data_IF_791362112922
#
_entry.id   IF_791362112922
#
_cell.length_a   1.000
_cell.length_b   1.000
_cell.length_c   1.000
_cell.angle_alpha   90.00
_cell.angle_beta   90.00
_cell.angle_gamma   90.00
#
_symmetry.space_group_name_H-M   'P 1'
#
loop_
_entity.id
_entity.type
_entity.pdbx_description
1 polymer ?
#
# COMPACT_ATOMS: atom_id res chain seq x y z
N UNK A 1 2.37 -6.85 -2.72
CA UNK A 1 3.88 -6.78 -3.23
C UNK A 1 4.05 -6.64 -5.14
N UNK A 2 4.76 -5.27 -5.22
CA UNK A 2 5.24 -4.89 -6.44
C UNK A 2 6.16 -5.40 -6.98
N UNK A 3 7.07 -5.69 -8.33
CA UNK A 3 8.47 -5.94 -8.67
C UNK A 3 7.74 -6.95 -9.49
N UNK A 4 9.51 -7.69 -9.73
CA UNK A 4 9.46 -8.71 -10.77
C UNK A 4 9.60 -9.75 -9.70
N UNK A 5 7.77 -10.45 -9.70
CA UNK A 5 7.36 -11.44 -9.17
C UNK A 5 6.76 -12.53 -10.40
N UNK A 6 7.48 -12.49 -11.07
CA UNK A 6 7.32 -12.91 -12.37
C UNK A 6 7.06 -14.52 -12.45
N UNK A 7 8.18 -15.31 -11.91
CA UNK A 7 8.83 -16.91 -11.34
C UNK A 7 7.80 -17.28 -10.86
N UNK A 8 7.08 -18.75 -10.67
CA UNK A 8 6.49 -19.54 -10.21
C UNK A 8 7.25 -19.33 -8.58
N UNK A 9 8.40 -19.27 -8.78
CA UNK A 9 9.67 -19.29 -7.57
C UNK A 9 9.38 -18.39 -6.53
N UNK A 10 9.25 -16.93 -7.22
CA UNK A 10 9.10 -16.02 -6.39
C UNK A 10 7.51 -15.82 -5.97
N UNK A 11 6.22 -16.03 -7.07
CA UNK A 11 5.13 -16.51 -6.11
C UNK A 11 5.13 -17.27 -5.21
N UNK A 12 5.96 -18.45 -4.84
CA UNK A 12 6.04 -19.69 -3.58
C UNK A 12 6.29 -18.42 -2.57
N UNK A 13 7.30 -17.82 -2.88
CA UNK A 13 8.49 -16.86 -1.99
C UNK A 13 7.19 -16.33 -1.31
N UNK A 14 6.42 -15.63 -1.88
CA UNK A 14 4.59 -14.66 -1.26
C UNK A 14 3.81 -15.23 -0.46
N UNK A 15 3.90 -16.37 -1.24
CA UNK A 15 2.82 -17.49 -0.73
C UNK A 15 3.08 -17.92 0.98
N UNK A 16 4.63 -18.10 0.98
CA UNK A 16 5.16 -18.64 2.32
C UNK A 16 5.33 -17.52 3.31
N UNK A 17 5.63 -16.30 2.66
CA UNK A 17 5.35 -15.17 3.19
C UNK A 17 4.37 -14.39 3.85
N UNK A 18 3.36 -15.29 3.49
CA UNK A 18 2.05 -15.06 4.20
C UNK A 18 1.21 -14.08 3.63
N UNK A 19 1.75 -13.48 2.46
CA UNK A 19 1.14 -12.01 1.79
C UNK A 19 0.00 -12.62 1.17
N UNK A 20 -0.88 -11.95 0.51
CA UNK A 20 -2.02 -12.58 0.18
C UNK A 20 -2.03 -11.51 -1.34
N UNK A 21 -1.72 -10.11 -1.68
CA UNK A 21 -1.95 -9.57 -2.76
C UNK A 21 -0.25 -9.43 -3.55
N UNK A 22 -0.33 -9.01 -4.89
CA UNK A 22 0.76 -9.24 -5.58
C UNK A 22 -0.09 -7.80 -6.85
N UNK A 23 0.32 -6.40 -6.72
CA UNK A 23 -0.25 -5.99 -7.91
C UNK A 23 0.74 -6.00 -8.90
N UNK A 24 0.23 -5.65 -10.23
CA UNK A 24 1.03 -6.15 -11.14
C UNK A 24 0.56 -4.92 -12.61
N UNK A 25 1.40 -5.08 -13.22
CA UNK A 25 0.88 -3.42 -14.91
C UNK A 25 0.10 -4.63 -15.98
N UNK A 26 -0.61 -4.43 -16.44
CA UNK A 26 -1.20 -5.33 -17.59
C UNK A 26 -1.05 -3.80 -18.33
N UNK A 27 0.19 -3.91 -19.30
CA UNK A 27 0.58 -3.08 -20.07
C UNK A 27 0.08 -2.85 -21.28
N UNK A 28 -1.06 -2.12 -21.76
CA UNK A 28 -1.75 -2.31 -22.66
C UNK A 28 -1.14 -2.71 -24.02
N UNK A 29 -0.36 -1.90 -24.64
CA UNK A 29 0.89 -2.13 -25.72
C UNK A 29 1.25 -3.30 -26.43
N UNK A 30 1.45 -3.96 -24.69
CA UNK A 30 1.72 -5.24 -24.94
C UNK A 30 0.91 -6.36 -25.34
N UNK A 31 -0.29 -6.35 -25.05
CA UNK A 31 -1.80 -6.86 -25.24
C UNK A 31 -2.29 -6.96 -26.47
N UNK A 32 -2.32 -5.79 -26.97
CA UNK A 32 -2.89 -4.95 -27.98
C UNK A 32 -1.95 -4.51 -28.86
N UNK A 33 -1.08 -5.67 -30.11
CA UNK A 33 0.11 -5.16 -31.08
C UNK A 33 -1.29 -4.79 -32.48
N UNK A 34 -1.96 -5.21 -32.40
CA UNK A 34 -2.86 -4.51 -34.03
C UNK A 34 -4.11 -4.18 -33.17
N UNK A 35 -4.89 -3.25 -34.09
CA UNK A 35 -5.88 -2.62 -33.93
C UNK A 35 -7.32 -3.70 -33.27
N UNK A 36 -7.60 -3.92 -32.26
CA UNK A 36 -8.87 -4.88 -32.06
C UNK A 36 -8.29 -6.34 -32.01
N UNK A 37 -7.28 -6.61 -31.87
CA UNK A 37 -6.51 -7.82 -31.63
C UNK A 37 -6.08 -8.24 -29.92
N UNK A 38 -6.73 -8.55 -29.03
CA UNK A 38 -6.10 -8.70 -27.91
C UNK A 38 -5.31 -9.97 -27.37
N UNK A 39 -3.86 -10.04 -27.33
CA UNK A 39 -3.59 -11.77 -26.94
C UNK A 39 -3.16 -11.47 -25.29
N UNK A 40 -3.68 -12.33 -24.49
CA UNK A 40 -3.50 -11.85 -22.79
C UNK A 40 -2.97 -13.33 -22.02
N UNK A 41 -2.01 -13.82 -23.21
CA UNK A 41 -1.80 -15.70 -22.89
C UNK A 41 -0.51 -15.05 -22.17
N UNK A 42 0.20 -14.23 -21.90
CA UNK A 42 1.55 -13.24 -21.11
C UNK A 42 0.93 -13.68 -19.97
N UNK A 43 -0.19 -12.76 -19.59
CA UNK A 43 -0.78 -12.47 -18.24
C UNK A 43 -1.58 -13.81 -17.45
N UNK A 44 -2.59 -14.82 -18.23
CA UNK A 44 -2.84 -15.64 -18.37
C UNK A 44 -2.29 -16.65 -17.45
N UNK A 45 -0.95 -16.83 -17.99
CA UNK A 45 -0.24 -17.70 -17.30
C UNK A 45 0.35 -17.26 -15.84
N UNK A 46 0.56 -15.64 -15.68
CA UNK A 46 0.49 -14.87 -14.21
C UNK A 46 -0.30 -15.12 -13.28
N UNK A 47 -2.02 -14.70 -14.19
CA UNK A 47 -3.04 -14.73 -13.61
C UNK A 47 -3.38 -16.39 -12.50
N UNK A 48 -2.98 -17.22 -13.56
CA UNK A 48 -3.28 -19.24 -13.33
C UNK A 48 -2.27 -19.22 -12.17
N UNK A 49 -0.96 -18.52 -12.00
CA UNK A 49 0.17 -19.18 -10.95
C UNK A 49 -0.66 -18.09 -9.60
N UNK A 50 -0.87 -16.92 -10.02
CA UNK A 50 -1.29 -16.15 -8.58
C UNK A 50 -2.78 -17.31 -7.66
N UNK A 51 -3.44 -17.11 -8.90
CA UNK A 51 -4.37 -18.31 -8.14
C UNK A 51 -4.12 -19.83 -7.21
N UNK A 52 -3.64 -20.37 -8.13
CA UNK A 52 -2.96 -22.03 -7.31
C UNK A 52 -2.78 -21.29 -6.11
N UNK A 53 -2.05 -20.11 -5.82
CA UNK A 53 -1.37 -19.98 -4.23
C UNK A 53 -2.62 -18.94 -3.48
N UNK A 54 -3.50 -18.91 -4.08
CA UNK A 54 -4.84 -18.19 -3.10
C UNK A 54 -4.33 -16.34 -3.30
N UNK A 55 -3.46 -16.20 -4.22
CA UNK A 55 -2.99 -14.53 -4.27
C UNK A 55 -4.10 -14.07 -4.47
N UNK A 56 -4.18 -12.62 -4.65
CA UNK A 56 -5.30 -11.60 -5.10
C UNK A 56 -4.12 -10.77 -6.14
N UNK A 57 -4.33 -10.12 -6.93
CA UNK A 57 -4.06 -9.25 -7.81
C UNK A 57 -5.11 -7.92 -7.79
N UNK A 58 -3.83 -6.63 -7.82
CA UNK A 58 -4.13 -5.47 -8.11
C UNK A 58 -3.83 -5.61 -9.42
N UNK A 59 -4.59 -5.32 -10.71
CA UNK A 59 -4.18 -5.41 -12.12
C UNK A 59 -4.53 -3.89 -12.28
N UNK A 60 -3.13 -3.22 -12.67
CA UNK A 60 -3.02 -1.87 -12.82
C UNK A 60 -2.72 -1.77 -15.15
N UNK A 61 -3.82 -1.01 -15.15
CA UNK A 61 -4.11 -0.76 -16.37
C UNK A 61 -3.39 -0.01 -17.16
N UNK A 62 -2.25 0.07 -17.65
CA UNK A 62 -0.96 1.05 -18.03
C UNK A 62 -0.59 0.46 -19.55
N UNK A 63 0.26 1.52 -20.45
CA UNK A 63 0.06 2.81 -20.22
C UNK A 63 -0.54 3.10 -21.93
N UNK A 64 -0.66 4.48 -22.30
CA UNK A 64 -0.90 4.74 -23.64
C UNK A 64 0.05 3.55 -24.81
N UNK A 65 -0.83 3.44 -26.00
CA UNK A 65 -0.74 2.41 -26.49
C UNK A 65 -0.33 3.15 -28.41
N UNK A 66 0.94 2.98 -28.94
CA UNK A 66 1.41 3.94 -29.46
C UNK A 66 0.59 3.43 -30.88
N UNK A 67 -0.40 2.17 -30.86
CA UNK A 67 -1.93 2.80 -32.14
C UNK A 67 -2.49 3.38 -32.24
N UNK A 68 -2.65 4.41 -30.92
CA UNK A 68 -3.80 4.98 -31.33
C UNK A 68 -3.64 6.40 -30.41
N UNK A 69 -2.05 6.68 -29.92
CA UNK A 69 -1.68 7.70 -29.35
C UNK A 69 -1.59 8.12 -27.70
N UNK A 70 -1.77 8.82 -27.43
CA UNK A 70 -1.34 9.57 -25.79
C UNK A 70 -3.34 9.32 -25.54
N UNK A 71 -3.51 8.83 -24.28
CA UNK A 71 -4.76 8.38 -23.92
C UNK A 71 -5.75 9.96 -23.49
N UNK A 72 -5.23 11.32 -23.07
CA UNK A 72 -5.22 12.26 -23.26
C UNK A 72 -6.36 12.64 -24.24
N UNK A 73 -6.32 12.44 -25.34
CA UNK A 73 -7.15 12.91 -26.59
C UNK A 73 -7.77 11.56 -26.97
N UNK A 74 -8.75 12.11 -27.77
CA UNK A 74 -9.58 10.39 -28.62
C UNK A 74 -8.46 10.85 -29.54
N UNK A 75 -8.45 9.23 -30.45
CA UNK A 75 -9.62 8.27 -30.20
C UNK A 75 -8.91 7.40 -29.48
N UNK A 76 -7.60 7.79 -28.67
CA UNK A 76 -6.93 6.99 -27.78
C UNK A 76 -7.53 6.60 -26.36
N UNK A 77 -8.35 7.93 -25.99
CA UNK A 77 -8.88 7.42 -24.82
C UNK A 77 -10.00 6.65 -24.98
N UNK A 78 -11.17 6.36 -25.90
CA UNK A 78 -12.15 5.98 -26.39
C UNK A 78 -11.24 4.31 -26.49
N UNK A 79 -10.42 4.02 -27.21
CA UNK A 79 -9.93 2.46 -27.13
C UNK A 79 -9.18 1.75 -25.94
N UNK A 80 -8.70 2.85 -24.95
CA UNK A 80 -7.93 2.43 -23.57
C UNK A 80 -9.60 2.18 -22.82
N UNK A 81 -10.83 2.70 -23.25
CA UNK A 81 -12.01 2.15 -22.71
C UNK A 81 -12.52 1.18 -23.37
N UNK A 82 -11.81 0.93 -24.24
CA UNK A 82 -12.38 -1.15 -25.00
C UNK A 82 -11.36 -1.84 -24.53
N UNK A 83 -10.20 -1.58 -24.79
CA UNK A 83 -9.39 -2.54 -23.80
C UNK A 83 -9.17 -2.90 -22.13
N UNK A 84 -10.45 -1.97 -21.63
CA UNK A 84 -10.50 -1.97 -19.82
C UNK A 84 -11.25 -2.89 -20.15
N UNK A 85 -12.24 -2.65 -21.15
CA UNK A 85 -13.51 -3.55 -21.43
C UNK A 85 -13.31 -4.95 -21.35
N UNK A 86 -12.70 -5.43 -22.87
CA UNK A 86 -12.33 -6.44 -22.36
C UNK A 86 -11.32 -7.38 -21.27
N UNK A 87 -10.40 -6.39 -21.07
CA UNK A 87 -9.40 -7.13 -19.62
C UNK A 87 -10.71 -7.66 -18.84
N UNK A 88 -11.64 -6.77 -17.97
CA UNK A 88 -12.55 -7.27 -17.34
C UNK A 88 -13.63 -8.17 -17.86
N UNK A 89 -13.88 -8.00 -19.11
CA UNK A 89 -14.46 -9.71 -19.75
C UNK A 89 -13.71 -10.54 -19.82
N UNK A 90 -12.52 -10.82 -19.99
CA UNK A 90 -11.53 -11.98 -19.99
C UNK A 90 -11.34 -12.66 -18.86
N UNK A 91 -10.84 -12.06 -17.93
CA UNK A 91 -10.87 -12.25 -16.28
C UNK A 91 -12.07 -11.95 -15.22
N UNK A 92 -13.44 -12.36 -15.99
CA UNK A 92 -14.36 -12.40 -15.33
C UNK A 92 -14.33 -13.52 -14.15
N UNK A 93 -14.98 -12.99 -12.81
CA UNK A 93 -15.00 -14.00 -11.96
C UNK A 93 -12.98 -14.42 -11.41
N UNK A 94 -12.59 -13.99 -11.66
CA UNK A 94 -10.91 -14.08 -11.19
C UNK A 94 -10.79 -13.22 -10.08
N UNK A 95 -10.05 -13.20 -9.41
CA UNK A 95 -9.28 -12.68 -8.08
C UNK A 95 -8.80 -11.64 -8.66
N UNK A 96 -9.43 -10.19 -9.58
CA UNK A 96 -8.55 -9.58 -9.32
C UNK A 96 -9.49 -7.98 -9.56
N UNK A 97 -8.48 -7.10 -8.69
CA UNK A 97 -9.29 -5.68 -8.96
C UNK A 97 -8.72 -4.79 -9.68
N UNK A 98 -9.08 -3.97 -10.11
CA UNK A 98 -8.66 -2.72 -11.59
C UNK A 98 -8.12 -1.53 -11.43
N UNK A 99 -7.09 -1.43 -11.05
CA UNK A 99 -6.80 -0.16 -11.00
C UNK A 99 -6.30 0.69 -12.57
N UNK A 100 -6.78 2.04 -12.62
CA UNK A 100 -7.10 3.05 -14.08
C UNK A 100 -5.97 3.43 -13.85
N UNK A 101 -4.59 3.38 -14.53
CA UNK A 101 -3.72 3.73 -14.89
C UNK A 101 -2.67 3.92 -13.68
N UNK A 102 -1.05 4.69 -13.27
CA UNK A 102 -0.55 4.42 -12.49
C UNK A 102 0.13 6.10 -12.11
N UNK A 103 -0.08 6.85 -11.17
CA UNK A 103 0.42 7.89 -10.72
C UNK A 103 0.26 8.74 -11.62
N UNK A 104 -1.19 9.15 -12.22
CA UNK A 104 -1.44 10.18 -13.66
C UNK A 104 -1.36 11.53 -12.98
N UNK A 105 -1.09 12.14 -11.79
CA UNK A 105 -0.73 13.66 -11.26
C UNK A 105 1.38 13.59 -11.59
N UNK A 106 2.21 12.50 -11.91
CA UNK A 106 3.43 12.51 -12.04
C UNK A 106 3.46 13.03 -13.61
N UNK A 107 4.79 13.85 -13.91
CA UNK A 107 5.43 13.76 -14.87
C UNK A 107 5.69 12.12 -15.30
N UNK A 108 6.43 11.67 -15.05
CA UNK A 108 6.84 10.83 -15.39
C UNK A 108 5.33 9.73 -15.94
N UNK A 109 4.28 9.54 -15.64
CA UNK A 109 3.32 8.25 -16.21
C UNK A 109 2.78 9.59 -16.85
N UNK A 110 2.31 10.68 -16.64
CA UNK A 110 1.15 11.50 -17.45
C UNK A 110 1.75 12.41 -18.07
N UNK A 111 2.78 13.42 -17.63
CA UNK A 111 3.09 14.96 -18.22
C UNK A 111 3.77 14.10 -19.66
N UNK A 112 4.26 14.79 -20.67
CA UNK A 112 5.38 15.11 -21.84
C UNK A 112 6.20 15.91 -21.58
N UNK A 113 5.49 17.05 -21.08
CA UNK A 113 6.31 18.49 -21.03
C UNK A 113 5.52 19.35 -19.66
N UNK A 114 6.55 19.65 -18.70
CA UNK A 114 6.04 20.94 -18.00
C UNK A 114 5.75 20.06 -16.60
N UNK A 115 5.13 21.07 -15.65
CA UNK A 115 4.96 20.54 -14.35
C UNK A 115 3.23 20.26 -13.95
N UNK A 116 3.07 18.76 -14.05
CA UNK A 116 1.95 17.99 -14.10
C UNK A 116 0.85 18.11 -12.50
N UNK A 117 1.85 18.42 -11.44
CA UNK A 117 1.05 18.11 -10.01
C UNK A 117 0.19 19.33 -9.98
N UNK A 118 0.15 20.80 -10.49
CA UNK A 118 -0.49 21.87 -10.11
C UNK A 118 -1.50 22.09 -11.32
N UNK A 119 -1.68 21.25 -12.54
CA UNK A 119 -2.27 21.61 -13.88
C UNK A 119 -3.53 21.00 -13.66
N UNK A 120 -4.96 22.07 -13.80
CA UNK A 120 -6.19 21.90 -13.77
C UNK A 120 -6.65 20.54 -15.04
N UNK A 121 -5.72 20.76 -16.20
CA UNK A 121 -5.79 20.17 -17.18
C UNK A 121 -5.70 18.77 -17.21
N UNK A 122 -4.73 18.48 -16.58
CA UNK A 122 -3.94 17.29 -16.46
C UNK A 122 -5.21 16.38 -15.43
N UNK A 123 -5.39 17.21 -14.43
CA UNK A 123 -6.76 16.54 -13.54
C UNK A 123 -8.01 16.28 -14.13
N UNK A 124 -8.01 16.99 -15.27
CA UNK A 124 -9.19 16.84 -16.46
C UNK A 124 -8.88 15.60 -17.32
N UNK A 125 -7.78 15.41 -17.79
CA UNK A 125 -7.59 15.00 -18.64
C UNK A 125 -7.52 13.42 -17.92
N UNK A 126 -7.56 13.27 -16.72
CA UNK A 126 -7.31 11.94 -16.40
C UNK A 126 -8.80 11.65 -16.00
N UNK A 127 -9.57 12.29 -15.21
CA UNK A 127 -11.08 12.33 -14.72
C UNK A 127 -11.65 11.95 -15.91
N UNK A 128 -11.19 12.52 -17.22
CA UNK A 128 -11.87 11.94 -18.65
C UNK A 128 -11.50 10.53 -18.58
N UNK A 129 -10.62 9.68 -18.44
CA UNK A 129 -9.92 9.00 -18.63
C UNK A 129 -11.03 7.94 -18.11
N UNK A 130 -11.01 8.02 -16.78
CA UNK A 130 -11.89 7.70 -15.57
C UNK A 130 -13.03 7.42 -16.11
N UNK A 131 -14.06 8.60 -16.60
CA UNK A 131 -15.24 8.58 -16.96
C UNK A 131 -15.77 7.79 -18.49
N UNK A 132 -14.12 7.70 -19.17
CA UNK A 132 -14.54 7.04 -20.35
C UNK A 132 -14.78 5.63 -20.14
N UNK A 133 -13.67 4.89 -19.10
CA UNK A 133 -13.22 3.66 -19.15
C UNK A 133 -14.37 2.90 -17.84
N UNK A 134 -14.89 3.59 -16.95
CA UNK A 134 -15.49 2.74 -15.85
C UNK A 134 -16.85 2.26 -16.35
N UNK A 135 -17.72 3.50 -16.79
CA UNK A 135 -19.16 2.41 -18.07
C UNK A 135 -18.45 1.64 -18.76
N UNK A 136 -17.57 1.54 -19.46
CA UNK A 136 -16.65 0.54 -20.38
C UNK A 136 -16.94 -0.68 -19.86
N UNK A 137 -15.94 -0.41 -18.44
CA UNK A 137 -16.10 -1.67 -17.86
C UNK A 137 -16.84 -2.53 -16.74
N UNK A 138 -17.72 -1.44 -16.63
CA UNK A 138 -19.15 -2.06 -15.69
C UNK A 138 -20.18 -2.51 -16.80
N UNK A 139 -20.44 -2.28 -17.84
CA UNK A 139 -20.91 -3.28 -18.95
C UNK A 139 -20.33 -4.06 -19.11
N UNK A 140 -18.95 -4.55 -19.12
CA UNK A 140 -18.88 -5.73 -19.47
C UNK A 140 -18.34 -6.59 -18.38
N UNK A 141 -18.48 -6.20 -17.35
CA UNK A 141 -18.45 -6.98 -15.95
C UNK A 141 -19.02 -5.95 -15.16
N UNK A 142 -19.72 -6.08 -14.85
CA UNK A 142 -20.84 -5.76 -13.85
C UNK A 142 -20.03 -5.97 -12.06
N UNK A 143 -19.82 -6.86 -11.91
CA UNK A 143 -18.72 -7.22 -10.75
C UNK A 143 -17.56 -7.05 -10.59
N UNK A 144 -17.20 -6.44 -11.83
CA UNK A 144 -15.34 -6.02 -11.44
C UNK A 144 -15.37 -4.47 -10.64
N UNK A 145 -14.42 -5.08 -9.77
CA UNK A 145 -14.27 -4.07 -8.89
C UNK A 145 -13.08 -2.90 -9.13
N UNK A 146 -12.94 -1.87 -9.44
CA UNK A 146 -12.83 -0.71 -10.06
C UNK A 146 -11.87 0.53 -9.03
N UNK A 147 -10.48 0.73 -9.00
CA UNK A 147 -10.15 1.77 -8.57
C UNK A 147 -9.45 2.75 -9.50
N UNK A 148 -9.75 4.29 -8.91
CA UNK A 148 -8.65 5.29 -8.82
C UNK A 148 -7.85 6.06 -8.57
N UNK A 149 -7.49 6.66 -8.67
CA UNK A 149 -6.25 7.52 -8.35
C UNK A 149 -5.11 7.12 -8.31
N UNK A 150 -4.29 6.25 -7.22
CA UNK A 150 -3.01 5.72 -7.94
C UNK A 150 -2.44 6.76 -7.62
N UNK A 151 -2.75 7.85 -6.58
CA UNK A 151 -1.73 9.04 -6.55
C UNK A 151 -0.93 9.22 -5.79
N UNK A 152 0.37 9.59 -6.92
CA UNK A 152 1.96 9.33 -6.02
C UNK A 152 1.71 10.85 -4.86
N UNK A 153 2.92 10.35 -3.90
CA UNK A 153 2.82 11.44 -2.81
C UNK A 153 1.57 12.03 -2.07
N UNK A 154 1.83 12.52 -0.90
CA UNK A 154 0.74 13.03 -0.41
C UNK A 154 1.50 14.79 0.49
N UNK A 155 1.43 15.62 -0.74
CA UNK A 155 2.06 16.30 -0.68
C UNK A 155 0.73 17.60 -1.30
N UNK A 156 1.37 19.09 -1.27
CA UNK A 156 0.42 19.94 -1.32
C UNK A 156 -0.04 19.76 -3.02
N UNK A 157 1.26 19.19 -4.20
CA UNK A 157 0.99 19.79 -4.93
C UNK A 157 -0.59 18.34 -5.19
N UNK A 158 0.15 17.15 -5.07
CA UNK A 158 -1.07 16.10 -5.05
C UNK A 158 -2.41 16.36 -4.72
N UNK A 159 -2.65 16.93 -3.40
CA UNK A 159 -3.70 17.67 -3.19
C UNK A 159 -4.64 18.66 -3.96
N UNK A 160 -3.58 19.55 -4.02
CA UNK A 160 -4.34 20.25 -5.54
C UNK A 160 -4.66 19.91 -6.77
N UNK A 161 -4.12 18.35 -6.95
CA UNK A 161 -4.56 17.67 -8.11
C UNK A 161 -5.35 16.80 -7.74
N UNK A 162 -5.71 16.74 -6.93
CA UNK A 162 -6.80 15.82 -6.35
C UNK A 162 -8.33 16.93 -6.22
N UNK A 163 -7.70 17.89 -6.11
CA UNK A 163 -8.94 18.73 -5.87
C UNK A 163 -9.55 19.40 -6.84
N UNK A 164 -8.36 19.68 -7.70
CA UNK A 164 -9.02 19.34 -9.32
C UNK A 164 -9.55 18.44 -9.94
N UNK A 165 -9.12 16.84 -9.76
CA UNK A 165 -10.38 16.24 -9.95
C UNK A 165 -11.64 16.02 -9.37
N UNK A 166 -11.99 16.53 -8.08
CA UNK A 166 -12.73 16.59 -7.55
C UNK A 166 -13.93 17.05 -7.98
N UNK A 167 -13.50 18.35 -8.71
CA UNK A 167 -14.02 19.50 -9.08
C UNK A 167 -14.69 19.34 -10.43
N UNK A 168 -13.88 18.16 -11.29
CA UNK A 168 -14.48 17.51 -12.61
C UNK A 168 -15.52 16.91 -12.64
N UNK A 169 -16.05 16.53 -11.26
CA UNK A 169 -16.71 15.67 -11.10
C UNK A 169 -16.04 14.03 -11.21
N UNK A 170 -15.05 13.56 -10.73
CA UNK A 170 -14.32 12.42 -10.72
C UNK A 170 -15.71 11.51 -9.54
N UNK A 171 -16.05 12.06 -8.76
CA UNK A 171 -16.82 11.55 -7.47
C UNK A 171 -18.00 11.57 -7.54
N UNK A 172 -18.35 11.84 -9.23
CA UNK A 172 -19.57 11.58 -9.85
C UNK A 172 -19.52 10.22 -10.46
N UNK A 173 -18.48 9.33 -10.67
CA UNK A 173 -18.27 8.19 -11.74
C UNK A 173 -18.09 6.90 -10.74
N UNK A 174 -18.57 5.97 -11.24
CA UNK A 174 -19.09 4.91 -10.17
C UNK A 174 -17.51 4.13 -10.18
N UNK A 175 -16.78 4.44 -9.80
CA UNK A 175 -15.36 3.78 -9.34
C UNK A 175 -15.53 3.63 -7.55
N UNK A 176 -15.05 2.25 -7.23
CA UNK A 176 -15.23 1.52 -6.33
C UNK A 176 -14.34 1.81 -4.75
N UNK A 177 -12.98 1.77 -4.99
CA UNK A 177 -11.98 1.86 -4.37
C UNK A 177 -10.96 3.41 -5.15
N UNK A 178 -10.50 3.92 -3.87
CA UNK A 178 -9.79 5.06 -4.08
C UNK A 178 -8.33 4.62 -3.73
N UNK A 179 -7.49 4.99 -4.85
CA UNK A 179 -5.67 4.09 -4.81
C UNK A 179 -5.04 5.83 -4.16
N UNK A 180 -3.84 5.20 -3.23
CA UNK A 180 -2.90 6.29 -3.13
C UNK A 180 -1.46 5.63 -3.18
N UNK A 181 -0.32 6.12 -3.50
CA UNK A 181 0.98 6.08 -3.58
C UNK A 181 1.51 6.99 -2.03
N UNK A 182 1.49 6.48 -0.97
CA UNK A 182 1.91 7.94 -0.09
C UNK A 182 3.32 7.82 -0.07
N UNK A 183 3.87 8.36 -0.85
CA UNK A 183 5.42 8.47 -1.02
C UNK A 183 5.58 9.84 -0.39
N UNK A 184 6.78 10.59 0.47
CA UNK A 184 7.20 11.85 0.76
C UNK A 184 7.72 12.40 1.95
N UNK A 185 7.10 11.08 2.64
CA UNK A 185 7.12 11.65 4.36
C UNK A 185 8.14 10.64 4.75
N UNK A 186 8.46 10.88 6.29
CA UNK A 186 9.64 10.37 6.56
C UNK A 186 9.58 8.87 6.95
N UNK A 187 8.29 9.02 7.70
CA UNK A 187 8.09 8.11 8.69
C UNK A 187 6.52 7.92 8.70
N UNK A 188 6.42 6.40 8.60
CA UNK A 188 4.36 6.19 8.02
C UNK A 188 3.38 6.63 8.94
N UNK A 189 4.23 7.05 10.15
CA UNK A 189 2.48 7.76 11.05
C UNK A 189 2.48 9.42 10.52
N UNK A 190 3.28 9.47 9.67
CA UNK A 190 2.82 11.40 9.03
C UNK A 190 1.93 11.38 8.33
N UNK A 191 1.74 9.65 7.78
CA UNK A 191 0.49 9.68 6.68
C UNK A 191 -1.27 9.78 7.00
N UNK A 192 -1.26 9.42 8.89
CA UNK A 192 -2.47 9.50 9.06
C UNK A 192 -3.12 11.35 9.10
N UNK A 193 -2.24 12.25 9.40
CA UNK A 193 -2.64 13.43 8.86
C UNK A 193 -2.74 13.81 7.22
N UNK A 194 -2.18 13.18 6.36
CA UNK A 194 -2.16 13.12 5.19
C UNK A 194 -3.50 12.61 4.31
N UNK A 195 -3.73 11.22 5.19
CA UNK A 195 -5.08 10.54 4.76
C UNK A 195 -6.22 11.45 5.40
N UNK A 196 -5.85 11.84 6.60
CA UNK A 196 -7.10 12.96 7.20
C UNK A 196 -7.44 14.12 6.31
N UNK A 197 -6.46 14.47 5.32
CA UNK A 197 -6.35 16.02 4.60
C UNK A 197 -7.19 15.51 3.55
N UNK A 198 -7.13 13.99 3.02
CA UNK A 198 -7.48 14.00 1.66
C UNK A 198 -8.84 13.50 1.33
N UNK A 199 -9.25 12.74 3.11
CA UNK A 199 -11.05 12.36 2.98
C UNK A 199 -10.88 13.64 3.31
N UNK A 200 -10.78 15.01 3.75
CA UNK A 200 -11.67 16.38 4.08
C UNK A 200 -11.78 17.05 2.62
N UNK A 201 -10.98 16.54 1.78
CA UNK A 201 -11.48 17.08 0.28
C UNK A 201 -12.14 16.80 -0.36
N UNK A 202 -11.82 15.44 -0.58
CA UNK A 202 -13.49 14.39 -0.50
C UNK A 202 -14.54 15.09 -0.42
N UNK A 203 -14.50 15.30 0.71
CA UNK A 203 -15.93 15.30 1.79
C UNK A 203 -16.35 17.46 1.66
N UNK A 204 -15.46 17.78 1.47
CA UNK A 204 -15.85 19.83 0.86
C UNK A 204 -16.48 19.58 -0.53
N UNK A 205 -15.92 18.48 -1.18
CA UNK A 205 -16.85 18.23 -2.69
C UNK A 205 -17.54 17.65 -2.87
N UNK A 206 -18.20 16.97 -2.07
CA UNK A 206 -19.55 16.16 -1.70
C UNK A 206 -19.38 14.92 -1.72
N UNK A 207 -18.47 14.89 -1.48
CA UNK A 207 -18.03 12.74 -2.09
C UNK A 207 -18.22 12.49 -0.66
N UNK A 208 -18.18 10.75 -0.81
CA UNK A 208 -19.05 10.28 0.23
C UNK A 208 -17.47 9.88 1.14
N UNK A 209 -17.13 10.04 2.01
CA UNK A 209 -16.22 9.50 3.05
C UNK A 209 -15.78 8.34 3.32
N UNK A 210 -17.08 7.82 3.48
CA UNK A 210 -16.96 5.78 3.48
C UNK A 210 -17.01 5.37 2.41
N UNK A 211 -16.14 5.73 1.16
CA UNK A 211 -15.19 5.12 0.09
C UNK A 211 -14.26 4.64 0.77
N UNK A 212 -14.11 2.67 0.38
CA UNK A 212 -12.76 2.01 0.79
C UNK A 212 -11.65 2.93 0.06
N UNK A 213 -10.31 2.66 0.59
CA UNK A 213 -8.89 3.22 0.28
C UNK A 213 -8.11 1.95 0.99
N UNK A 214 -7.31 2.08 -0.63
CA UNK A 214 -5.86 1.25 -0.35
C UNK A 214 -4.73 1.62 -0.47
N UNK A 215 -3.69 1.63 -0.01
CA UNK A 215 -2.14 2.07 -0.92
C UNK A 215 -1.97 0.96 -1.83
N UNK A 216 -2.21 0.95 -3.05
CA UNK A 216 -1.33 -0.01 -3.47
C UNK A 216 0.15 0.88 -4.32
N UNK A 217 0.45 1.48 -4.07
CA UNK A 217 2.56 0.93 -3.66
C UNK A 217 2.90 1.76 -2.90
N UNK A 218 3.68 1.64 -1.61
CA UNK A 218 4.61 2.15 -1.30
C UNK A 218 5.66 1.25 -0.74
N UNK A 219 7.28 2.32 -0.62
CA UNK A 219 8.22 1.77 -0.57
C UNK A 219 9.13 2.60 0.09
N UNK A 220 10.35 2.39 0.65
CA UNK A 220 11.33 2.55 1.48
C UNK A 220 12.66 2.20 1.08
N UNK A 221 13.38 2.80 0.12
CA UNK A 221 14.25 2.41 -0.16
C UNK A 221 16.00 2.40 0.88
N UNK A 222 16.74 1.56 0.59
CA UNK A 222 17.75 1.30 1.05
C UNK A 222 19.01 2.64 1.22
N UNK A 223 19.16 3.15 -0.02
CA UNK A 223 19.76 4.33 0.11
C UNK A 223 19.39 5.52 0.51
N UNK A 224 18.00 5.64 1.28
CA UNK A 224 17.25 6.72 1.74
C UNK A 224 17.64 6.14 3.42
N UNK A 225 17.57 5.19 3.60
CA UNK A 225 17.93 4.72 4.74
C UNK A 225 19.01 4.50 5.24
N UNK A 226 20.26 4.53 4.20
CA UNK A 226 21.83 5.10 4.52
C UNK A 226 22.17 6.22 4.91
N UNK A 227 21.24 6.89 4.35
CA UNK A 227 21.52 8.74 4.61
C UNK A 227 21.05 8.69 6.23
N UNK A 228 20.31 8.42 6.69
CA UNK A 228 19.76 8.40 8.35
C UNK A 228 20.27 7.83 8.97
N UNK A 229 21.13 6.91 8.48
CA UNK A 229 21.96 5.69 9.15
C UNK A 229 23.59 5.85 9.34
N UNK A 230 23.51 7.22 9.02
CA UNK A 230 25.37 7.95 8.68
C UNK A 230 26.20 7.41 7.90
N UNK A 231 25.41 6.33 7.09
CA UNK A 231 26.30 5.38 6.37
C UNK A 231 26.19 4.09 6.50
N UNK A 232 25.72 3.34 7.78
CA UNK A 232 25.89 1.93 8.59
C UNK A 232 24.44 1.53 7.55
N UNK A 233 25.15 0.25 6.88
CA UNK A 233 24.72 -0.43 6.01
C UNK A 233 23.64 -1.27 6.70
N UNK A 234 23.99 -2.04 7.83
CA UNK A 234 23.25 -2.64 8.74
C UNK A 234 22.05 -1.76 9.57
N UNK A 235 22.05 -0.34 10.02
CA UNK A 235 21.28 0.32 10.62
C UNK A 235 20.06 0.46 9.47
N UNK A 236 20.98 0.79 8.26
CA UNK A 236 19.94 0.58 7.11
C UNK A 236 18.44 -0.35 6.76
N UNK A 237 19.34 -1.21 6.84
CA UNK A 237 18.20 -2.24 6.64
C UNK A 237 17.49 -2.58 7.33
N UNK A 238 17.77 -2.09 8.96
CA UNK A 238 16.87 -1.90 10.12
C UNK A 238 15.68 -0.77 10.04
N UNK A 239 15.80 0.47 9.80
CA UNK A 239 15.49 1.20 9.46
C UNK A 239 14.42 0.82 8.20
N UNK A 240 14.69 -0.02 6.97
CA UNK A 240 13.46 -0.42 5.84
C UNK A 240 12.76 -1.34 6.86
N UNK A 241 13.41 -2.06 7.96
CA UNK A 241 12.40 -3.50 8.17
C UNK A 241 11.41 -2.37 9.26
N UNK A 242 11.49 -1.70 10.06
CA UNK A 242 10.63 -0.82 10.86
C UNK A 242 9.31 -0.14 10.15
N UNK A 243 10.26 0.64 8.91
CA UNK A 243 9.05 1.22 8.03
C UNK A 243 8.10 0.20 7.48
N UNK A 244 8.37 -0.54 6.95
CA UNK A 244 7.56 -1.85 6.06
C UNK A 244 6.07 -1.95 7.06
N UNK A 245 7.03 -2.80 8.27
CA UNK A 245 5.79 -3.25 9.00
C UNK A 245 4.80 -1.90 9.87
N UNK A 246 5.28 -0.64 9.98
CA UNK A 246 5.13 0.53 10.73
C UNK A 246 4.58 0.94 9.67
N UNK A 247 4.46 1.05 8.72
CA UNK A 247 3.61 1.11 7.39
C UNK A 247 2.07 0.36 7.39
N UNK A 248 2.38 -0.92 7.29
CA UNK A 248 1.27 -1.71 7.28
C UNK A 248 0.28 -1.50 8.87
N UNK A 249 0.69 -1.21 9.83
CA UNK A 249 0.10 -0.99 10.92
C UNK A 249 -0.52 0.31 11.01
N UNK A 250 0.32 1.18 10.31
CA UNK A 250 -0.47 2.74 10.23
C UNK A 250 -1.71 2.82 9.53
N UNK A 251 -1.50 2.44 7.88
CA UNK A 251 -2.54 1.69 7.33
C UNK A 251 -3.83 1.26 7.42
N UNK A 252 -3.82 -0.40 8.88
CA UNK A 252 -4.53 -0.71 9.20
C UNK A 252 -5.27 0.23 10.10
N UNK A 253 -4.52 1.19 11.33
CA UNK A 253 -5.40 2.12 11.67
C UNK A 253 -6.18 2.89 11.32
N UNK A 254 -5.86 3.76 9.90
CA UNK A 254 -6.44 4.07 9.39
C UNK A 254 -7.53 3.60 8.14
N UNK A 255 -8.19 2.43 8.24
CA UNK A 255 -8.83 1.81 7.81
C UNK A 255 -8.37 1.14 6.26
N UNK A 256 -7.18 1.34 5.95
CA UNK A 256 -6.74 0.81 4.78
C UNK A 256 -6.45 -1.10 4.76
N UNK A 257 -7.55 -1.67 3.87
CA UNK A 257 -7.61 -2.86 4.77
C UNK A 257 -6.27 -3.29 3.87
N UNK A 258 -5.45 -3.00 2.41
CA UNK A 258 -4.56 -3.32 1.42
C UNK A 258 -3.51 -2.42 1.59
N UNK A 259 -2.47 -2.75 1.88
CA UNK A 259 -1.06 -2.07 1.72
C UNK A 259 -0.22 -3.26 0.35
N UNK A 260 0.14 -2.29 -0.32
CA UNK A 260 1.25 -2.77 -1.72
C UNK A 260 2.71 -2.55 -1.29
N UNK A 261 3.89 -3.24 -0.56
CA UNK A 261 5.17 -2.57 -0.48
C UNK A 261 5.44 -2.90 -1.93
N UNK A 262 6.53 -1.84 -2.62
CA UNK A 262 7.12 -1.79 -3.44
C UNK A 262 8.32 -1.72 -2.87
N UNK A 263 9.28 -3.22 -3.29
CA UNK A 263 9.24 -3.97 -4.27
C UNK A 263 9.59 -5.12 -3.45
N UNK A 264 9.12 -6.73 -4.68
CA UNK A 264 9.76 -8.16 -4.21
C UNK A 264 10.78 -8.38 -4.42
N UNK A 265 11.52 -7.96 -5.66
CA UNK A 265 12.79 -7.90 -6.35
C UNK A 265 13.06 -6.65 -6.78
N UNK A 266 14.06 -6.26 -7.03
CA UNK A 266 14.57 -4.99 -7.98
C UNK A 266 16.30 -4.36 -7.52
N UNK A 267 16.18 -4.01 -8.28
CA UNK A 267 17.80 -3.25 -8.23
C UNK A 267 17.80 -1.43 -7.51
N UNK A 268 16.59 -0.73 -6.94
CA UNK A 268 16.87 0.05 -6.60
C UNK A 268 16.49 0.15 -5.15
N UNK A 269 16.86 -0.94 -3.93
CA UNK A 269 17.47 -0.64 -2.85
C UNK A 269 16.13 -0.56 -1.91
N UNK A 270 14.44 -0.98 -2.93
CA UNK A 270 13.32 -1.37 -2.09
C UNK A 270 13.01 -2.59 -1.67
N UNK A 271 13.81 -3.58 -2.48
CA UNK A 271 13.34 -5.12 -2.48
C UNK A 271 13.28 -6.09 -1.07
N UNK A 272 12.21 -6.65 -1.00
CA UNK A 272 11.85 -7.50 0.42
C UNK A 272 13.38 -8.62 -0.13
N UNK A 273 12.94 -9.05 -1.26
CA UNK A 273 14.11 -10.22 -1.97
C UNK A 273 15.00 -9.79 -2.44
N UNK A 274 16.08 -10.11 -2.16
CA UNK A 274 17.37 -8.89 -3.41
C UNK A 274 18.62 -10.33 -3.62
N UNK A 275 19.04 -11.04 -4.52
CA UNK A 275 20.06 -11.65 -5.22
C UNK A 275 20.18 -13.02 -4.63
N UNK A 276 18.48 -13.65 -4.13
CA UNK A 276 18.79 -14.95 -3.89
C UNK A 276 18.55 -14.89 -2.27
N UNK A 277 18.81 -13.75 -1.65
CA UNK A 277 18.83 -13.19 -0.14
C UNK A 277 17.22 -12.64 0.38
N UNK A 278 16.88 -13.41 1.80
CA UNK A 278 16.18 -12.55 2.31
C UNK A 278 16.26 -11.13 2.98
N UNK A 279 15.85 -10.12 2.47
CA UNK A 279 16.39 -9.08 4.01
C UNK A 279 15.78 -9.54 4.97
N UNK A 280 16.45 -8.53 6.04
CA UNK A 280 16.09 -7.62 7.40
C UNK A 280 14.89 -7.60 7.20
N UNK A 281 13.79 -6.75 6.49
CA UNK A 281 12.40 -6.28 5.81
C UNK A 281 11.57 -8.03 5.61
N UNK A 282 12.08 -8.54 4.99
CA UNK A 282 11.50 -9.72 4.60
C UNK A 282 11.33 -10.72 5.82
N UNK A 283 11.91 -10.71 6.75
CA UNK A 283 12.04 -11.48 7.66
C UNK A 283 10.84 -10.87 8.81
N UNK A 284 11.18 -9.40 9.25
CA UNK A 284 9.87 -8.21 9.99
C UNK A 284 8.76 -8.54 9.10
N UNK A 285 8.43 -9.07 7.70
CA UNK A 285 7.45 -9.44 7.28
C UNK A 285 6.48 -10.80 7.65
N UNK A 286 7.33 -11.47 7.73
CA UNK A 286 7.09 -13.08 7.99
C UNK A 286 6.78 -13.12 9.60
N UNK A 287 6.92 -12.41 10.73
CA UNK A 287 7.13 -12.41 11.69
C UNK A 287 5.88 -11.70 12.34
N UNK A 288 5.65 -10.35 11.18
CA UNK A 288 4.26 -9.75 11.20
C UNK A 288 2.88 -10.66 10.70
N UNK A 289 3.48 -11.35 9.67
CA UNK A 289 2.11 -12.40 9.57
C UNK A 289 2.00 -13.42 10.73
N UNK A 290 3.15 -13.73 10.95
CA UNK A 290 2.83 -14.68 11.92
C UNK A 290 2.07 -14.61 13.52
N UNK A 291 2.62 -13.14 13.78
CA UNK A 291 2.15 -12.78 15.17
C UNK A 291 0.50 -12.16 14.84
N UNK A 292 0.12 -11.85 14.03
CA UNK A 292 -1.37 -10.93 13.47
C UNK A 292 -2.02 -11.69 12.78
N UNK A 293 -1.67 -13.22 11.84
CA UNK A 293 -2.65 -13.82 11.12
C UNK A 293 -4.06 -13.93 12.04
N UNK A 294 -4.89 -13.39 11.74
CA UNK A 294 -6.02 -14.29 12.21
C UNK A 294 -6.51 -13.68 13.25
N UNK A 295 -5.96 -11.91 14.11
CA UNK A 295 -5.95 -10.84 14.74
C UNK A 295 -7.00 -9.83 13.63
N UNK A 296 -7.81 -9.17 14.79
CA UNK A 296 -8.05 -7.58 13.94
C UNK A 296 -7.94 -6.63 14.66
N UNK A 297 -7.53 -5.25 14.14
CA UNK A 297 -6.98 -4.26 15.25
C UNK A 297 -8.23 -3.82 15.70
N UNK A 298 -8.47 -3.87 16.72
CA UNK A 298 -9.46 -3.23 18.07
C UNK A 298 -9.23 -1.82 18.23
N UNK A 299 -8.39 -1.24 18.84
CA UNK A 299 -8.13 0.07 19.04
C UNK A 299 -6.85 -0.04 19.40
N UNK A 300 -6.45 1.97 19.14
CA UNK A 300 -5.22 2.69 19.64
C UNK A 300 -5.20 2.84 21.07
N UNK A 301 -4.65 2.38 21.72
CA UNK A 301 -4.45 2.78 23.14
C UNK A 301 -4.04 4.36 23.34
N UNK A 302 -4.52 5.22 24.45
CA UNK A 302 -3.82 6.33 24.02
C UNK A 302 -2.82 6.02 25.59
N UNK A 303 -1.64 7.04 25.12
CA UNK A 303 -0.38 7.20 25.33
C UNK A 303 -0.04 8.46 25.98
N UNK A 304 1.09 9.12 26.90
CA UNK A 304 1.58 10.40 26.97
C UNK A 304 1.83 11.03 26.30
N UNK A 305 2.33 10.33 25.34
CA UNK A 305 3.28 10.73 24.00
C UNK A 305 2.45 10.63 23.08
N UNK A 306 1.93 11.31 22.50
CA UNK A 306 1.48 10.81 20.81
C UNK A 306 2.23 10.14 19.84
N UNK A 307 3.47 9.96 19.66
CA UNK A 307 4.25 9.55 19.03
C UNK A 307 4.31 8.28 19.34
N UNK A 308 4.27 7.63 20.72
CA UNK A 308 4.22 5.92 21.09
C UNK A 308 3.07 5.45 20.72
N UNK A 309 2.72 4.12 19.89
CA UNK A 309 1.66 3.76 19.58
C UNK A 309 1.73 2.64 20.08
N UNK A 310 0.66 1.96 20.68
CA UNK A 310 0.34 0.70 21.39
C UNK A 310 -0.69 0.13 20.50
N UNK A 311 -0.98 -0.90 19.55
CA UNK A 311 -1.86 -1.00 19.16
C UNK A 311 -2.48 -2.24 19.79
N UNK A 312 -4.45 -2.30 20.07
CA UNK A 312 -4.65 -3.63 20.90
C UNK A 312 -5.23 -4.43 19.19
N UNK A 313 -4.74 -5.70 19.22
CA UNK A 313 -5.69 -6.70 18.24
C UNK A 313 -6.13 -7.78 18.98
N UNK A 314 -7.48 -8.31 18.07
CA UNK A 314 -8.18 -9.82 19.12
C UNK A 314 -8.75 -10.46 18.04
N UNK A 315 -8.53 -11.93 18.31
CA UNK A 315 -8.76 -12.54 17.45
C UNK A 315 -10.40 -13.35 17.38
N UNK A 316 -10.61 -13.96 16.83
CA UNK A 316 -12.21 -15.01 16.76
C UNK A 316 -12.15 -15.52 18.10
N UNK A 317 -11.59 -15.73 18.71
CA UNK A 317 -11.47 -16.57 20.10
C UNK A 317 -11.41 -15.96 20.72
N UNK A 318 -10.95 -14.10 21.04
CA UNK A 318 -11.15 -13.38 22.24
C UNK A 318 -9.76 -13.33 22.69
N UNK A 319 -8.24 -14.26 22.17
CA UNK A 319 -6.99 -13.85 22.64
C UNK A 319 -6.85 -12.82 22.02
N UNK A 320 -5.51 -12.03 22.59
CA UNK A 320 -5.41 -10.51 22.78
C UNK A 320 -3.86 -10.36 22.49
N UNK A 321 -3.42 -9.21 21.76
CA UNK A 321 -2.04 -9.02 21.75
C UNK A 321 -2.16 -7.48 22.12
N UNK A 322 -0.87 -6.90 22.04
CA UNK A 322 -0.64 -5.75 21.46
C UNK A 322 0.97 -5.35 20.71
N UNK A 323 0.66 -4.23 19.89
CA UNK A 323 1.68 -3.81 18.79
C UNK A 323 2.18 -2.97 19.25
N UNK A 324 3.29 -2.91 19.93
CA UNK A 324 3.56 -1.20 20.55
C UNK A 324 5.28 -0.89 19.85
N UNK A 325 5.35 0.37 19.41
CA UNK A 325 6.26 1.15 19.02
C UNK A 325 6.24 2.70 19.41
N UNK A 326 7.75 3.41 19.36
CA UNK A 326 7.89 4.92 19.14
C UNK A 326 8.51 5.42 18.06
N UNK A 327 7.58 6.12 17.73
CA UNK A 327 7.90 6.65 16.24
C UNK A 327 8.87 8.50 16.18
N UNK A 328 9.52 9.10 15.76
CA UNK A 328 10.19 9.83 15.35
C UNK A 328 9.48 11.39 15.57
N UNK A 329 9.83 12.50 15.79
CA UNK A 329 8.86 13.39 15.89
C UNK A 329 8.44 13.57 14.34
N UNK A 330 7.23 14.81 14.24
CA UNK A 330 6.44 15.23 12.82
C UNK A 330 7.53 15.36 11.51
N UNK A 331 7.27 14.29 10.78
CA UNK A 331 8.51 14.59 9.75
C UNK A 331 10.07 14.79 9.71
N UNK A 332 10.34 13.68 10.94
CA UNK A 332 11.77 13.60 11.31
C UNK A 332 11.85 12.00 10.84
N UNK A 333 13.81 12.28 10.94
CA UNK A 333 13.49 10.57 10.60
C UNK A 333 13.78 9.42 11.73
N UNK A 334 14.17 8.39 11.42
CA UNK A 334 14.32 7.42 12.36
C UNK A 334 15.74 7.29 13.09
N UNK A 335 16.40 8.40 12.67
CA UNK A 335 18.00 8.34 13.63
C UNK A 335 17.43 9.53 14.81
N UNK A 336 16.46 10.19 14.97
CA UNK A 336 15.89 10.98 15.83
C UNK A 336 15.00 10.30 16.90
N UNK A 337 14.75 8.87 16.36
CA UNK A 337 14.15 7.98 17.96
C UNK A 337 15.16 7.79 18.87
N UNK A 338 14.62 8.64 20.20
CA UNK A 338 15.06 8.03 21.49
C UNK A 338 14.30 7.16 22.25
N UNK A 339 15.15 5.73 22.14
CA UNK A 339 14.32 4.52 23.24
C UNK A 339 13.85 5.20 24.27
N UNK A 340 12.98 3.94 24.76
CA UNK A 340 12.12 4.80 26.50
C UNK A 340 11.36 3.29 27.03
N UNK A 341 11.53 3.64 28.09
CA UNK A 341 9.93 2.83 28.78
C UNK A 341 8.64 3.65 28.58
N UNK A 342 7.50 2.65 28.46
CA UNK A 342 6.35 3.22 28.74
C UNK A 342 5.43 2.12 29.79
N UNK A 343 4.54 2.67 30.72
CA UNK A 343 3.46 1.69 31.33
C UNK A 343 2.69 1.80 30.64
N UNK A 344 1.89 0.61 30.16
CA UNK A 344 0.51 0.13 29.80
C UNK A 344 -0.20 -0.53 30.89
N UNK A 345 -1.18 -0.42 31.08
CA UNK A 345 -2.28 -1.38 31.96
C UNK A 345 -2.55 -2.10 30.91
N UNK A 346 -2.66 -3.68 31.27
CA UNK A 346 -3.16 -4.94 30.60
C UNK A 346 -4.46 -5.97 31.72
N UNK A 347 -4.31 -5.16 32.72
CA UNK A 347 -5.43 -5.37 33.40
C UNK A 347 -5.06 -6.95 34.18
N UNK A 348 -5.67 -8.02 34.32
CA UNK A 348 -5.68 -9.02 35.03
C UNK A 348 -5.02 -9.68 34.12
N UNK A 349 -4.05 -10.39 33.77
CA UNK A 349 -3.64 -11.55 32.96
C UNK A 349 -2.55 -12.04 33.37
N UNK A 350 -1.45 -13.07 33.11
CA UNK A 350 -0.74 -13.45 33.28
C UNK A 350 0.28 -12.67 34.02
N UNK A 351 1.16 -12.94 34.94
CA UNK A 351 1.91 -12.76 36.20
C UNK A 351 3.49 -12.30 34.79
N UNK A 352 3.59 -12.94 33.78
CA UNK A 352 4.38 -12.94 32.82
C UNK A 352 4.11 -12.47 31.41
N UNK A 353 4.50 -11.93 30.40
CA UNK A 353 4.08 -11.95 29.29
C UNK A 353 5.27 -12.37 28.59
N UNK A 354 4.83 -12.68 27.23
CA UNK A 354 6.10 -13.19 26.31
C UNK A 354 5.81 -11.93 25.49
N UNK A 355 7.08 -11.70 24.91
CA UNK A 355 7.12 -10.68 23.99
C UNK A 355 8.15 -11.17 22.80
N UNK A 356 7.38 -10.52 21.47
CA UNK A 356 7.98 -11.14 20.23
C UNK A 356 8.96 -9.72 19.83
N UNK A 357 9.78 -9.95 19.36
CA UNK A 357 10.98 -8.90 18.49
C UNK A 357 10.51 -9.13 17.23
N UNK A 358 10.74 -7.89 16.37
CA UNK A 358 10.51 -7.46 14.88
C UNK A 358 11.01 -8.85 13.96
N UNK A 359 11.86 -9.80 14.03
CA UNK A 359 12.28 -10.88 13.89
C UNK A 359 12.02 -12.26 14.39
N UNK A 360 10.99 -12.35 15.45
CA UNK A 360 10.65 -13.20 16.03
C UNK A 360 11.72 -13.71 17.27
N UNK A 361 12.53 -13.15 17.65
CA UNK A 361 13.31 -13.75 19.45
C UNK A 361 11.63 -12.93 19.93
N UNK A 362 11.96 -13.86 21.26
CA UNK A 362 10.87 -13.62 22.28
C UNK A 362 11.67 -13.56 23.72
N UNK A 363 11.29 -12.64 24.10
CA UNK A 363 11.34 -12.32 26.10
C UNK A 363 10.25 -11.81 26.50
N UNK A 364 10.53 -11.97 28.31
CA UNK A 364 9.58 -11.86 28.88
C UNK A 364 9.47 -10.31 29.21
N UNK A 365 8.16 -9.97 29.70
CA UNK A 365 7.94 -8.77 30.40
C UNK A 365 6.79 -8.64 31.61
N UNK A 366 7.91 -8.70 32.73
CA UNK A 366 6.96 -8.78 33.92
C UNK A 366 5.42 -8.32 34.09
N UNK A 367 4.68 -8.62 34.56
CA UNK A 367 3.18 -7.96 34.99
C UNK A 367 3.20 -7.31 36.32
N UNK A 368 3.29 -6.51 36.87
CA UNK A 368 2.74 -5.81 38.37
C UNK A 368 2.09 -5.16 38.20
N UNK A 369 1.09 -5.26 39.32
CA UNK A 369 -0.63 -4.26 39.66
C UNK A 369 -1.19 -4.13 38.47
N UNK A 370 -1.33 -5.22 37.26
CA UNK A 370 -1.56 -5.00 35.95
C UNK A 370 -1.18 -4.23 34.93
N UNK A 371 0.23 -4.07 35.47
CA UNK A 371 0.88 -3.01 34.68
C UNK A 371 2.03 -3.79 33.84
N UNK A 372 2.73 -3.37 32.47
CA UNK A 372 3.49 -3.86 32.21
C UNK A 372 4.72 -2.27 31.86
N UNK A 373 5.88 -2.91 31.54
CA UNK A 373 6.90 -1.62 31.25
C UNK A 373 7.54 -1.98 29.96
N UNK A 374 6.67 -2.22 28.99
CA UNK A 374 8.25 -2.21 27.46
C UNK A 374 9.05 -1.22 26.99
N UNK A 375 10.23 -1.52 27.10
CA UNK A 375 10.83 -0.57 26.30
C UNK A 375 10.83 -0.23 25.07
N UNK A 376 10.32 0.93 24.69
CA UNK A 376 9.75 1.09 22.89
C UNK A 376 11.19 1.56 22.26
N UNK A 377 11.13 1.19 20.89
CA UNK A 377 12.36 1.88 19.73
C UNK A 377 11.04 1.99 18.50
N UNK A 378 12.26 2.17 17.48
CA UNK A 378 11.52 2.39 16.14
C UNK A 378 10.57 1.03 15.56
N UNK A 379 11.57 -0.24 15.82
CA UNK A 379 10.97 -1.52 16.03
C UNK A 379 10.00 -1.35 16.77
N UNK A 380 8.53 -2.33 15.53
CA UNK A 380 7.32 -2.85 16.60
C UNK A 380 8.00 -4.04 17.55
N UNK A 381 7.21 -4.16 18.23
CA UNK A 381 6.86 -4.94 19.71
C UNK A 381 6.01 -5.98 19.57
N UNK A 382 5.71 -7.01 19.37
CA UNK A 382 4.44 -7.85 19.57
C UNK A 382 4.78 -8.58 21.05
N UNK A 383 3.05 -8.31 22.24
CA UNK A 383 2.96 -8.42 23.16
C UNK A 383 2.20 -9.27 23.41
N UNK A 384 2.11 -10.72 23.79
CA UNK A 384 0.97 -11.57 23.69
C UNK A 384 0.11 -11.26 25.02
N UNK A 385 -1.35 -11.43 25.62
CA UNK A 385 -1.83 -11.00 26.64
C UNK A 385 -2.50 -12.35 26.86
N UNK A 386 -3.40 -13.13 26.04
CA UNK A 386 -3.99 -13.82 26.22
C UNK A 386 -4.10 -14.79 25.22
#
# INVERSE_FOLDING_TARGET
>A
LKGDTDGPEDLDRVQELGMKWVRRGFIWESIEREKGVYDFSQYDRFVNDCEKRGLKIIGCMAFSNKLYGHVKDEPARSAYADFAAELVKHYKGRNIIWEIWNEPNTMTFWGRHGKVGNSPQYAREYTDLVRAAVPAMKKANPDCVILAGSVSNMWSESYKWMSYCFADGMLDIHWDIWSVHPYGVKAPEDYMEAYSHTRNLMKKAGGDTGRLWINSERGFPLGKAEGYAGGDPSLAYEYQAWHVIRQYLVDLLEGLPVTIWYEWGGKEGFALYRAGNMTPAYNACKTFVKELSGYKLDYRMKTENKRDFVLRFIDKNGNEKLVAWTAPGVMESPDKIVPHSIKIAVGDVSPRLVTTDLYGRTDIVEVSNGVIEPRLTGAPVYITLR
#
